data_IF_887804711507
#
_entry.id   IF_887804711507
#
_cell.length_a   1.000
_cell.length_b   1.000
_cell.length_c   1.000
_cell.angle_alpha   90.00
_cell.angle_beta   90.00
_cell.angle_gamma   90.00
#
_symmetry.space_group_name_H-M   'P 1'
#
loop_
_entity.id
_entity.type
_entity.pdbx_description
1 polymer ?
#
# COMPACT_ATOMS: atom_id res chain seq x y z
N UNK A 1 40.98 -112.85 44.95
CA UNK A 1 41.98 -111.15 45.38
C UNK A 1 41.15 -109.73 45.43
N UNK A 2 40.53 -109.72 46.72
CA UNK A 2 40.40 -108.38 46.84
C UNK A 2 41.80 -107.25 46.51
N UNK A 3 41.11 -106.17 46.99
CA UNK A 3 40.20 -104.98 46.47
C UNK A 3 41.02 -103.35 45.73
N UNK A 4 40.18 -102.43 46.11
CA UNK A 4 40.30 -100.92 46.25
C UNK A 4 39.70 -100.22 44.72
N UNK A 5 39.09 -99.46 44.62
CA UNK A 5 37.87 -98.15 45.70
C UNK A 5 38.75 -96.97 45.23
N UNK A 6 38.04 -96.07 44.58
CA UNK A 6 38.16 -94.79 44.91
C UNK A 6 37.11 -94.29 44.18
N UNK A 7 35.86 -93.60 45.37
CA UNK A 7 34.59 -92.84 44.33
C UNK A 7 35.58 -91.44 45.33
N UNK A 8 35.16 -90.23 45.26
CA UNK A 8 33.58 -90.15 45.04
C UNK A 8 33.00 -88.64 44.85
N UNK A 9 31.50 -88.67 44.24
CA UNK A 9 30.67 -87.50 44.43
C UNK A 9 31.02 -86.44 43.52
N UNK A 10 29.85 -85.63 43.49
CA UNK A 10 28.12 -85.91 43.78
C UNK A 10 27.57 -84.52 42.86
N UNK A 11 26.53 -84.34 42.84
CA UNK A 11 25.11 -84.80 43.32
C UNK A 11 24.43 -84.14 41.98
N UNK A 12 23.19 -84.77 41.39
CA UNK A 12 22.14 -84.05 40.37
C UNK A 12 21.04 -83.12 41.71
N UNK A 13 19.61 -82.57 41.02
CA UNK A 13 18.76 -83.31 40.01
C UNK A 13 18.08 -81.78 39.52
N UNK A 14 16.70 -82.11 39.08
CA UNK A 14 15.86 -81.86 38.96
C UNK A 14 15.15 -81.06 37.57
N UNK A 15 14.25 -80.78 36.76
CA UNK A 15 13.70 -81.04 35.59
C UNK A 15 12.77 -79.43 36.33
N UNK A 16 12.09 -78.48 35.74
CA UNK A 16 10.55 -79.14 34.84
C UNK A 16 10.67 -78.43 33.44
N UNK A 17 9.49 -78.79 32.62
CA UNK A 17 8.72 -78.01 31.38
C UNK A 17 8.53 -76.92 31.50
N UNK A 18 8.44 -76.23 30.90
CA UNK A 18 7.73 -75.43 30.55
C UNK A 18 7.15 -74.26 29.05
N UNK A 19 5.91 -74.90 28.69
CA UNK A 19 5.34 -74.12 27.31
C UNK A 19 5.36 -72.75 26.92
N UNK A 20 5.83 -71.64 26.32
CA UNK A 20 5.41 -70.94 26.39
C UNK A 20 4.87 -70.01 24.42
N UNK A 21 3.80 -70.35 24.44
CA UNK A 21 2.68 -69.08 23.63
C UNK A 21 3.09 -68.49 22.77
N UNK A 22 2.85 -68.47 21.44
CA UNK A 22 2.62 -67.57 20.18
C UNK A 22 2.29 -66.27 20.50
N UNK A 23 2.69 -65.10 20.10
CA UNK A 23 2.78 -64.06 20.28
C UNK A 23 1.98 -63.51 18.55
N UNK A 24 0.82 -62.51 18.78
CA UNK A 24 0.13 -61.97 17.54
C UNK A 24 1.03 -61.14 17.53
N UNK A 25 2.18 -60.57 16.36
CA UNK A 25 2.32 -59.31 16.20
C UNK A 25 1.41 -58.56 15.20
N UNK A 26 0.57 -57.28 15.62
CA UNK A 26 0.35 -56.74 14.72
C UNK A 26 1.15 -55.36 14.04
N UNK A 27 0.77 -55.41 12.54
CA UNK A 27 1.66 -54.62 11.84
C UNK A 27 1.75 -53.31 12.30
N UNK A 28 2.88 -52.59 11.97
CA UNK A 28 2.63 -50.91 12.56
C UNK A 28 1.64 -50.13 11.72
N UNK A 29 0.70 -49.62 11.96
CA UNK A 29 0.10 -48.27 10.93
C UNK A 29 1.43 -46.85 10.77
N UNK A 30 1.72 -47.21 9.64
CA UNK A 30 2.14 -46.14 9.16
C UNK A 30 1.29 -44.55 9.08
N UNK A 31 1.29 -44.08 9.54
CA UNK A 31 0.64 -42.45 10.02
C UNK A 31 1.15 -41.58 8.73
N UNK A 32 0.56 -42.14 7.44
CA UNK A 32 0.47 -41.32 6.63
C UNK A 32 0.15 -40.01 7.04
N UNK A 33 1.19 -38.98 6.59
CA UNK A 33 1.19 -37.57 6.94
C UNK A 33 0.28 -36.57 5.95
N UNK A 34 -1.09 -36.56 6.05
CA UNK A 34 -2.05 -36.09 5.64
C UNK A 34 -2.00 -34.82 5.30
N UNK A 35 -1.00 -34.52 4.21
CA UNK A 35 -0.97 -32.90 3.95
C UNK A 35 -2.60 -32.40 3.49
N UNK A 36 -2.10 -31.45 4.98
CA UNK A 36 -3.74 -30.84 5.34
C UNK A 36 -3.78 -29.71 4.07
N UNK A 37 -4.24 -29.81 2.73
CA UNK A 37 -4.50 -28.50 1.74
C UNK A 37 -5.38 -28.18 2.16
N UNK A 38 -5.31 -26.56 3.30
CA UNK A 38 -5.72 -25.76 3.51
C UNK A 38 -6.49 -25.07 3.12
N UNK A 39 -7.59 -25.57 2.04
CA UNK A 39 -8.32 -24.71 1.35
C UNK A 39 -8.39 -22.93 1.82
N UNK A 40 -8.16 -21.98 1.21
CA UNK A 40 -8.42 -20.32 1.33
C UNK A 40 -9.67 -20.09 1.66
N UNK A 41 -9.94 -19.93 2.69
CA UNK A 41 -11.18 -19.61 3.81
C UNK A 41 -11.81 -18.72 2.36
N UNK A 42 -13.32 -18.37 1.86
CA UNK A 42 -13.61 -17.44 1.06
C UNK A 42 -13.33 -16.18 1.76
N UNK A 43 -13.62 -15.87 3.22
CA UNK A 43 -13.30 -14.49 3.79
C UNK A 43 -12.13 -14.13 3.69
N UNK A 44 -11.15 -14.99 3.73
CA UNK A 44 -9.95 -13.95 3.36
C UNK A 44 -9.76 -14.19 1.84
N UNK A 45 -9.89 -14.48 1.37
CA UNK A 45 -10.21 -14.18 -0.75
C UNK A 45 -11.43 -12.91 -0.72
N UNK A 46 -12.19 -12.80 -0.04
CA UNK A 46 -12.84 -11.53 0.24
C UNK A 46 -12.54 -11.14 0.44
N UNK A 47 -11.73 -10.61 1.75
CA UNK A 47 -10.93 -9.55 2.36
C UNK A 47 -9.75 -9.59 1.39
N UNK A 48 -8.94 -10.14 0.85
CA UNK A 48 -7.94 -9.92 -0.26
C UNK A 48 -8.39 -9.05 -1.36
N UNK A 49 -9.23 -9.43 -1.90
CA UNK A 49 -10.44 -8.88 -2.83
C UNK A 49 -10.78 -7.74 -2.61
N UNK A 50 -10.93 -7.36 -1.20
CA UNK A 50 -11.29 -5.87 -1.60
C UNK A 50 -9.84 -4.69 -0.85
N UNK A 51 -9.04 -5.25 -0.26
CA UNK A 51 -7.86 -4.88 -0.62
C UNK A 51 -7.42 -4.34 -1.71
N UNK A 52 -7.25 -5.55 -2.51
CA UNK A 52 -6.86 -4.98 -3.91
C UNK A 52 -7.69 -3.98 -3.99
N UNK A 53 -8.92 -4.20 -4.57
CA UNK A 53 -9.84 -2.86 -4.89
C UNK A 53 -9.93 -1.79 -4.73
N UNK A 54 -9.30 -1.49 -3.16
CA UNK A 54 -8.82 -0.62 -2.63
C UNK A 54 -7.67 0.12 -2.99
N UNK A 55 -6.28 -0.81 -3.34
CA UNK A 55 -5.13 -0.15 -3.69
C UNK A 55 -5.44 0.00 -5.57
N UNK A 56 -6.17 -0.79 -6.25
CA UNK A 56 -6.27 -0.10 -7.54
C UNK A 56 -7.43 1.08 -7.45
N UNK A 57 -8.16 1.15 -7.34
CA UNK A 57 -8.94 2.42 -6.77
C UNK A 57 -8.65 3.46 -6.66
N UNK A 58 -7.35 3.25 -5.03
CA UNK A 58 -6.43 4.61 -5.16
C UNK A 58 -5.44 4.78 -6.20
N UNK A 59 -4.99 4.03 -6.45
CA UNK A 59 -4.32 4.25 -7.32
C UNK A 59 -4.47 4.82 -8.58
N UNK A 60 -5.89 4.33 -9.34
CA UNK A 60 -6.19 5.45 -10.25
C UNK A 60 -7.12 6.73 -10.12
N UNK A 61 -7.54 6.40 -8.89
CA UNK A 61 -7.25 8.41 -8.49
C UNK A 61 -6.70 9.12 -8.40
N UNK A 62 -5.38 8.31 -7.98
CA UNK A 62 -4.06 8.99 -8.07
C UNK A 62 -3.45 9.21 -8.98
N UNK A 63 -3.48 8.50 -9.99
CA UNK A 63 -2.97 8.84 -11.39
C UNK A 63 -3.88 9.60 -12.39
N UNK A 64 -4.94 9.82 -12.53
CA UNK A 64 -6.30 10.69 -12.95
C UNK A 64 -5.74 12.29 -11.81
N UNK A 65 -5.53 12.04 -10.46
CA UNK A 65 -5.26 13.28 -10.09
C UNK A 65 -3.91 14.20 -10.49
N UNK A 66 -3.15 13.28 -10.71
CA UNK A 66 -1.67 13.80 -10.80
C UNK A 66 -1.09 14.08 -12.80
N UNK A 67 -2.11 13.27 -13.79
CA UNK A 67 -1.91 13.16 -15.30
C UNK A 67 -3.13 14.02 -15.96
N UNK A 68 -3.96 14.03 -15.80
CA UNK A 68 -5.64 14.51 -16.11
C UNK A 68 -5.47 16.07 -15.44
N UNK A 69 -5.70 16.44 -14.54
CA UNK A 69 -6.00 17.58 -13.31
C UNK A 69 -4.52 18.37 -12.73
N UNK A 70 -3.98 18.06 -13.31
CA UNK A 70 -2.34 18.91 -13.42
C UNK A 70 -2.55 20.48 -13.90
N UNK A 71 -2.53 21.18 -12.91
CA UNK A 71 -2.57 22.50 -12.55
C UNK A 71 -1.54 23.37 -12.43
N UNK A 72 -0.79 23.55 -13.03
CA UNK A 72 0.26 24.41 -12.79
C UNK A 72 0.69 25.48 -11.97
N UNK A 73 -0.70 25.76 -11.98
CA UNK A 73 -0.94 26.89 -11.10
C UNK A 73 -0.51 27.16 -9.25
N UNK A 74 -1.46 25.93 -8.97
CA UNK A 74 -1.51 25.02 -7.45
C UNK A 74 -0.60 25.44 -6.66
N UNK A 75 -0.65 26.58 -5.75
CA UNK A 75 0.41 27.25 -4.45
C UNK A 75 0.15 28.65 -4.53
N UNK A 76 1.13 29.04 -4.12
CA UNK A 76 1.46 30.69 -3.44
C UNK A 76 2.20 31.22 -4.65
N UNK A 77 1.99 32.10 -5.24
CA UNK A 77 2.43 33.23 -6.14
C UNK A 77 2.68 34.26 -5.60
N UNK A 78 3.80 35.27 -5.82
CA UNK A 78 3.68 36.57 -5.51
C UNK A 78 4.29 37.94 -6.08
N UNK A 79 3.88 38.74 -6.38
CA UNK A 79 4.27 39.76 -7.82
C UNK A 79 4.31 41.33 -7.12
N UNK A 80 5.91 42.05 -7.21
CA UNK A 80 6.06 43.58 -6.72
C UNK A 80 5.58 44.39 -7.43
N UNK A 81 4.23 45.08 -7.27
CA UNK A 81 3.59 46.29 -8.04
C UNK A 81 3.92 47.41 -7.26
N UNK A 82 3.61 48.24 -7.82
CA UNK A 82 3.56 49.87 -7.80
C UNK A 82 2.71 50.33 -6.11
N UNK A 83 1.83 49.02 -6.15
CA UNK A 83 0.98 49.19 -5.05
C UNK A 83 1.22 48.40 -3.84
N UNK A 84 2.29 47.87 -4.19
CA UNK A 84 2.90 46.91 -3.24
C UNK A 84 3.05 45.33 -3.37
N UNK A 85 2.89 44.78 -2.44
CA UNK A 85 3.28 42.90 -2.79
C UNK A 85 1.92 42.60 -2.99
N UNK A 86 1.59 41.91 -3.72
CA UNK A 86 0.42 41.11 -3.90
C UNK A 86 0.53 39.33 -3.81
N UNK A 87 0.20 39.37 -3.36
CA UNK A 87 -0.18 37.18 -3.22
C UNK A 87 -1.54 36.74 -3.57
N UNK A 88 -1.07 35.69 -4.18
CA UNK A 88 -2.42 34.66 -4.61
C UNK A 88 -1.77 33.35 -4.36
N UNK A 89 -2.72 32.76 -3.96
CA UNK A 89 -2.56 31.25 -3.56
C UNK A 89 -3.84 30.61 -4.52
N UNK A 90 -3.58 29.31 -5.49
CA UNK A 90 -4.30 28.77 -5.79
C UNK A 90 -4.58 27.30 -5.51
N UNK A 91 -5.86 26.93 -4.80
CA UNK A 91 -6.07 25.52 -4.74
C UNK A 91 -6.98 25.54 -5.64
N UNK A 92 -7.32 23.33 -5.36
CA UNK A 92 -7.64 22.74 -6.27
C UNK A 92 -9.24 22.85 -6.63
N UNK A 93 -10.18 24.23 -5.90
CA UNK A 93 -11.11 24.43 -6.25
C UNK A 93 -11.68 26.33 -5.61
N UNK A 94 -10.39 26.62 -5.06
CA UNK A 94 -10.44 28.01 -4.99
C UNK A 94 -9.42 28.82 -5.42
N UNK A 95 -9.46 30.02 -5.03
CA UNK A 95 -8.58 31.05 -5.43
C UNK A 95 -8.42 32.20 -4.05
N UNK A 96 -7.55 32.33 -3.40
CA UNK A 96 -7.19 33.25 -2.40
C UNK A 96 -6.41 34.79 -3.11
N UNK A 97 -6.79 35.84 -2.82
CA UNK A 97 -6.22 36.97 -3.36
C UNK A 97 -6.61 38.41 -2.42
N UNK A 98 -5.63 38.83 -1.58
CA UNK A 98 -6.17 39.91 -0.88
C UNK A 98 -7.10 39.64 0.16
N UNK A 99 -6.79 38.56 1.08
CA UNK A 99 -7.67 38.03 2.15
C UNK A 99 -9.00 37.27 2.20
N UNK A 100 -9.52 37.78 0.43
CA UNK A 100 -10.51 37.28 0.20
C UNK A 100 -10.48 35.70 -0.34
N UNK A 101 -11.14 34.60 -0.52
CA UNK A 101 -11.16 33.19 -0.75
C UNK A 101 -12.20 32.96 -1.58
N UNK A 102 -12.52 32.65 -2.87
CA UNK A 102 -13.50 32.63 -4.06
C UNK A 102 -13.21 31.22 -4.50
N UNK A 103 -14.55 30.48 -4.79
CA UNK A 103 -14.25 29.39 -5.43
C UNK A 103 -14.05 29.41 -6.85
N UNK A 104 -13.62 28.59 -7.31
CA UNK A 104 -12.96 28.77 -9.38
C UNK A 104 -12.53 27.38 -9.46
N UNK A 105 -13.06 27.45 -10.87
CA UNK A 105 -12.76 26.62 -11.93
C UNK A 105 -11.50 26.42 -12.44
N UNK A 106 -10.99 25.69 -13.46
CA UNK A 106 -9.65 26.33 -13.98
C UNK A 106 -9.60 25.48 -15.14
N UNK A 107 -9.28 25.80 -16.60
CA UNK A 107 -9.30 25.49 -17.54
C UNK A 107 -7.66 25.74 -18.30
N UNK A 108 -7.08 24.78 -18.33
CA UNK A 108 -5.47 24.43 -18.12
C UNK A 108 -5.36 23.85 -19.66
N UNK A 109 -4.72 24.86 -20.28
CA UNK A 109 -3.25 24.65 -21.53
C UNK A 109 -2.00 24.53 -21.20
N UNK A 110 -1.88 24.26 -22.52
CA UNK A 110 0.27 24.06 -22.24
C UNK A 110 1.07 25.00 -22.03
N UNK A 111 0.12 26.65 -22.33
CA UNK A 111 1.17 27.65 -21.76
C UNK A 111 0.59 29.14 -21.29
N UNK A 112 -0.97 28.16 -20.83
CA UNK A 112 -1.76 29.31 -19.88
C UNK A 112 -2.93 28.67 -19.27
N UNK A 113 -3.53 29.18 -18.11
CA UNK A 113 -4.09 28.61 -17.12
C UNK A 113 -5.22 29.90 -17.53
N UNK A 114 -6.87 29.56 -17.21
CA UNK A 114 -7.63 30.34 -17.25
C UNK A 114 -8.54 29.85 -15.66
N UNK A 115 -8.59 30.68 -15.60
CA UNK A 115 -9.03 30.66 -13.68
C UNK A 115 -10.20 31.50 -13.69
N UNK A 116 -11.31 31.12 -13.99
CA UNK A 116 -13.15 30.86 -13.61
C UNK A 116 -13.32 31.22 -12.12
N UNK A 117 -13.71 32.44 -11.74
CA UNK A 117 -14.41 33.09 -10.25
C UNK A 117 -15.74 32.40 -10.64
N UNK A 118 -16.34 31.38 -9.82
CA UNK A 118 -17.61 30.54 -10.19
C UNK A 118 -18.61 31.45 -9.21
N UNK A 119 -18.54 32.52 -8.77
CA UNK A 119 -19.56 33.61 -8.26
C UNK A 119 -19.80 34.70 -8.97
N UNK A 120 -18.86 35.12 -10.16
CA UNK A 120 -19.42 36.48 -10.38
C UNK A 120 -19.06 35.85 -12.17
N UNK A 121 -18.53 34.52 -12.42
CA UNK A 121 -18.41 33.90 -13.67
C UNK A 121 -17.19 34.68 -14.53
N UNK A 122 -16.31 35.45 -14.42
CA UNK A 122 -15.41 36.44 -14.56
C UNK A 122 -13.97 35.08 -14.81
N UNK A 123 -13.14 35.49 -16.01
CA UNK A 123 -12.00 34.72 -16.61
C UNK A 123 -10.66 35.38 -16.39
N UNK A 124 -9.75 34.96 -15.06
CA UNK A 124 -8.59 36.07 -15.57
C UNK A 124 -7.28 34.77 -16.40
N UNK A 125 -7.13 35.15 -17.47
CA UNK A 125 -6.11 34.23 -17.92
C UNK A 125 -4.37 34.50 -17.52
N UNK A 126 -3.76 33.48 -17.01
CA UNK A 126 -2.26 33.46 -16.85
C UNK A 126 -1.48 33.02 -17.37
N UNK A 127 -0.48 33.32 -17.87
CA UNK A 127 -0.06 32.52 -18.96
C UNK A 127 1.41 32.21 -17.93
N UNK A 128 2.17 31.11 -18.69
CA UNK A 128 2.73 30.51 -17.87
C UNK A 128 4.12 30.85 -18.30
N UNK A 129 5.33 31.56 -17.70
CA UNK A 129 6.44 31.56 -18.62
C UNK A 129 7.30 30.83 -18.36
N UNK A 130 7.42 29.84 -16.72
CA UNK A 130 8.31 29.33 -16.50
C UNK A 130 7.87 28.18 -15.18
N UNK A 131 8.53 27.47 -14.81
CA UNK A 131 7.82 26.32 -13.40
C UNK A 131 7.30 27.46 -12.39
N UNK A 132 8.86 28.29 -12.02
CA UNK A 132 8.66 29.27 -11.05
C UNK A 132 8.06 30.52 -11.23
N UNK A 133 7.63 31.21 -12.60
CA UNK A 133 7.16 32.39 -13.17
C UNK A 133 5.97 32.27 -14.25
N UNK A 134 4.85 33.16 -13.48
CA UNK A 134 3.21 33.16 -14.23
C UNK A 134 3.40 34.80 -14.38
N UNK A 135 2.45 35.37 -15.71
CA UNK A 135 2.07 36.36 -15.80
C UNK A 135 0.43 36.70 -16.12
N UNK A 136 0.03 37.79 -15.86
CA UNK A 136 -1.61 38.02 -15.98
C UNK A 136 -1.40 39.41 -16.48
N UNK A 137 -3.11 39.53 -17.25
CA UNK A 137 -3.05 41.04 -18.27
C UNK A 137 -4.29 41.27 -18.12
N UNK A 138 -4.76 42.28 -16.87
CA UNK A 138 -5.85 42.53 -16.53
C UNK A 138 -5.63 44.44 -16.53
N UNK A 139 -6.67 44.69 -17.52
CA UNK A 139 -7.13 46.00 -16.97
C UNK A 139 -6.42 46.89 -18.18
N UNK A 140 -5.35 46.36 -19.21
CA UNK A 140 -3.80 46.96 -19.67
C UNK A 140 -2.63 46.94 -19.17
N UNK A 141 -2.87 46.29 -18.00
CA UNK A 141 -1.76 46.21 -17.16
C UNK A 141 -0.76 44.44 -17.21
N UNK A 142 -0.02 44.65 -16.91
CA UNK A 142 1.06 42.96 -17.23
C UNK A 142 1.56 42.81 -15.72
N UNK A 143 0.91 41.97 -14.96
CA UNK A 143 1.88 41.80 -13.88
C UNK A 143 2.70 39.92 -13.78
N UNK A 144 3.80 40.59 -13.46
CA UNK A 144 4.28 39.55 -13.28
C UNK A 144 4.67 38.55 -11.74
N UNK A 145 4.22 37.55 -11.84
CA UNK A 145 4.47 36.48 -9.93
C UNK A 145 5.33 35.52 -10.11
N UNK A 146 6.05 35.42 -9.13
CA UNK A 146 7.12 34.24 -9.09
C UNK A 146 6.62 33.34 -7.99
N UNK A 147 6.50 31.99 -7.99
CA UNK A 147 6.16 31.00 -6.89
C UNK A 147 6.97 31.49 -5.84
N UNK A 148 6.10 30.95 -4.61
CA UNK A 148 6.54 30.89 -3.34
C UNK A 148 7.13 29.94 -3.21
N UNK A 149 8.29 29.71 -2.23
CA UNK A 149 8.76 28.23 -2.11
C UNK A 149 8.39 28.13 -0.21
#
# INVERSE_FOLDING_TARGET
MRPNALNPKKDKPIKPKTVAKKRNLKPPQSKAAKKSSKRPSLLLNLLASCIVIFFVGFGIKYAIDHTINYNPLLGKWRAQTVLGIMEIEFDRTSMSSFGTKNPVTYDVSENKVIVIDDTIKVGNTYKIIDENTISSEAGGFKTVYKRVK
#
